data_IF_885463914843
#
_entry.id   IF_885463914843
#
_cell.length_a   1.000
_cell.length_b   1.000
_cell.length_c   1.000
_cell.angle_alpha   90.00
_cell.angle_beta   90.00
_cell.angle_gamma   90.00
#
_symmetry.space_group_name_H-M   'P 1'
#
loop_
_entity.id
_entity.type
_entity.pdbx_description
1 polymer ?
#
# COMPACT_ATOMS: atom_id res chain seq x y z
N UNK A 1 3.77 -3.97 29.92
CA UNK A 1 3.15 -3.29 28.48
C UNK A 1 2.23 -3.33 28.90
N UNK A 2 1.80 -1.75 28.27
CA UNK A 2 0.66 -1.11 28.90
C UNK A 2 -0.66 -1.59 27.69
N UNK A 3 -1.37 -2.53 28.10
CA UNK A 3 -2.75 -2.42 27.21
C UNK A 3 -3.69 -1.50 27.52
N UNK A 4 -4.33 -1.10 26.12
CA UNK A 4 -5.50 -0.13 26.22
C UNK A 4 -6.33 -0.53 25.85
N UNK A 5 -7.65 -0.58 26.65
CA UNK A 5 -8.91 -1.79 26.61
C UNK A 5 -9.72 -0.87 25.50
N UNK A 6 -10.56 -1.67 24.18
CA UNK A 6 -11.85 -1.22 23.26
C UNK A 6 -12.28 -2.23 23.01
N UNK A 7 -13.68 -1.78 23.36
CA UNK A 7 -14.48 -2.50 22.79
C UNK A 7 -14.34 -3.02 21.30
N UNK A 8 -14.79 -4.34 21.07
CA UNK A 8 -14.67 -5.15 19.89
C UNK A 8 -13.63 -5.27 19.10
N UNK A 9 -12.22 -5.28 19.79
CA UNK A 9 -11.15 -4.89 18.90
C UNK A 9 -10.85 -5.90 18.43
N UNK A 10 -11.04 -7.19 18.74
CA UNK A 10 -11.10 -8.28 17.78
C UNK A 10 -11.70 -7.88 16.36
N UNK A 11 -13.05 -7.83 16.57
CA UNK A 11 -13.76 -7.71 15.05
C UNK A 11 -13.17 -6.40 14.59
N UNK A 12 -13.06 -5.18 15.17
CA UNK A 12 -12.31 -4.15 14.51
C UNK A 12 -10.81 -5.01 13.34
N UNK A 13 -10.18 -5.68 14.08
CA UNK A 13 -8.98 -5.58 13.48
C UNK A 13 -9.28 -6.72 12.51
N UNK A 14 -10.26 -7.38 12.72
CA UNK A 14 -10.89 -8.46 11.46
C UNK A 14 -11.24 -7.75 10.00
N UNK A 15 -12.28 -6.86 10.20
CA UNK A 15 -12.40 -5.89 9.54
C UNK A 15 -11.25 -5.53 8.56
N UNK A 16 -10.18 -4.81 9.73
CA UNK A 16 -9.09 -4.21 8.99
C UNK A 16 -8.31 -4.88 8.27
N UNK A 17 -8.05 -6.18 8.60
CA UNK A 17 -7.22 -7.32 8.19
C UNK A 17 -8.09 -7.26 6.52
N UNK A 18 -9.43 -7.79 6.61
CA UNK A 18 -10.13 -8.33 5.48
C UNK A 18 -10.08 -7.34 4.17
N UNK A 19 -10.22 -6.01 5.36
CA UNK A 19 -10.02 -4.90 3.70
C UNK A 19 -8.39 -4.79 3.29
N UNK A 20 -7.72 -4.98 3.97
CA UNK A 20 -6.20 -4.65 3.50
C UNK A 20 -6.06 -5.73 2.64
N UNK A 21 -6.40 -7.15 2.92
CA UNK A 21 -6.13 -8.26 2.08
C UNK A 21 -6.51 -8.26 0.47
N UNK A 22 -8.28 -7.39 0.58
CA UNK A 22 -8.85 -7.48 -0.51
C UNK A 22 -8.18 -6.07 -1.37
N UNK A 23 -7.58 -5.18 -0.81
CA UNK A 23 -6.92 -3.77 -1.25
C UNK A 23 -5.60 -4.53 -2.07
N UNK A 24 -5.26 -5.29 -1.23
CA UNK A 24 -3.87 -6.11 -1.83
C UNK A 24 -4.52 -6.65 -3.33
N UNK A 25 -5.14 -7.42 -3.07
CA UNK A 25 -5.77 -8.61 -4.16
C UNK A 25 -5.74 -7.77 -5.53
N UNK A 26 -6.76 -6.60 -5.40
CA UNK A 26 -6.74 -5.55 -6.59
C UNK A 26 -5.16 -5.54 -7.17
N UNK A 27 -4.57 -5.05 -7.04
CA UNK A 27 -3.29 -4.65 -7.70
C UNK A 27 -2.66 -5.93 -8.43
N UNK A 28 -2.69 -7.09 -7.44
CA UNK A 28 -2.53 -8.18 -7.97
C UNK A 28 -2.68 -8.77 -8.92
N UNK A 29 -3.98 -8.88 -9.30
CA UNK A 29 -5.09 -9.02 -10.29
C UNK A 29 -4.04 -8.54 -11.60
N UNK A 30 -4.60 -7.20 -11.32
CA UNK A 30 -4.26 -6.21 -12.29
C UNK A 30 -2.72 -6.19 -13.20
N UNK A 31 -1.81 -7.05 -12.19
CA UNK A 31 -0.66 -6.81 -12.93
C UNK A 31 -0.44 -8.27 -13.70
N UNK A 32 -1.01 -9.47 -12.78
CA UNK A 32 -0.77 -10.84 -13.91
C UNK A 32 -1.52 -10.42 -14.69
N UNK A 33 -2.83 -9.77 -14.62
CA UNK A 33 -4.04 -9.44 -16.58
C UNK A 33 -2.53 -8.60 -17.46
N UNK A 34 -2.17 -7.87 -16.58
CA UNK A 34 -1.27 -7.09 -17.46
C UNK A 34 0.19 -7.52 -17.96
N UNK A 35 0.52 -8.72 -17.45
CA UNK A 35 1.91 -9.48 -17.70
C UNK A 35 3.02 -8.67 -16.87
N UNK A 36 2.85 -8.15 -15.86
CA UNK A 36 4.12 -7.50 -15.37
C UNK A 36 4.32 -7.69 -14.05
N UNK A 37 5.47 -7.29 -13.15
CA UNK A 37 6.22 -7.51 -11.99
C UNK A 37 4.49 -7.02 -10.85
N UNK A 38 4.48 -7.79 -10.19
CA UNK A 38 4.14 -7.39 -8.91
C UNK A 38 4.57 -7.23 -7.36
N UNK A 39 6.14 -7.67 -7.55
CA UNK A 39 7.28 -7.63 -6.98
C UNK A 39 7.57 -6.19 -6.59
N UNK A 40 7.53 -5.42 -5.02
CA UNK A 40 8.11 -3.83 -5.26
C UNK A 40 9.56 -3.90 -5.24
N UNK A 41 10.11 -5.04 -4.82
CA UNK A 41 11.47 -4.95 -5.38
C UNK A 41 12.36 -5.28 -6.35
N UNK A 42 11.21 -5.90 -7.60
CA UNK A 42 11.52 -5.87 -9.00
C UNK A 42 11.11 -5.49 -9.12
N UNK A 43 10.93 -4.11 -9.43
CA UNK A 43 10.02 -3.35 -10.44
C UNK A 43 10.84 -2.45 -11.75
N UNK A 44 12.32 -3.59 -11.87
CA UNK A 44 12.91 -3.90 -13.17
C UNK A 44 12.03 -4.42 -14.01
N UNK A 45 11.35 -5.54 -13.57
CA UNK A 45 10.43 -6.13 -14.33
C UNK A 45 9.16 -5.57 -15.08
N UNK A 46 9.12 -4.35 -15.04
CA UNK A 46 7.64 -3.55 -15.34
C UNK A 46 7.49 -3.20 -16.33
N UNK A 47 7.08 -3.85 -17.42
CA UNK A 47 6.93 -3.79 -18.52
C UNK A 47 6.08 -2.84 -18.94
N UNK A 48 4.93 -2.56 -18.22
CA UNK A 48 3.44 -1.39 -18.37
C UNK A 48 3.10 -0.75 -17.20
N UNK A 49 2.89 0.52 -17.88
CA UNK A 49 1.92 1.70 -15.87
C UNK A 49 1.00 1.03 -16.23
N UNK A 50 0.57 0.21 -14.89
CA UNK A 50 -1.19 -0.01 -14.53
C UNK A 50 -1.63 0.85 -13.88
N UNK A 51 -2.71 1.32 -14.47
CA UNK A 51 -3.53 2.80 -14.31
C UNK A 51 -4.75 2.76 -13.73
N UNK A 52 -5.51 1.28 -14.20
CA UNK A 52 -6.68 0.61 -13.93
C UNK A 52 -7.25 0.08 -12.85
N UNK A 53 -8.61 0.58 -12.55
CA UNK A 53 -9.08 -0.80 -11.39
C UNK A 53 -8.64 0.53 -9.77
N UNK A 54 -8.35 -0.31 -9.02
CA UNK A 54 -7.47 0.46 -8.06
C UNK A 54 -6.72 1.71 -8.00
N UNK A 55 -5.92 1.48 -9.22
CA UNK A 55 -4.99 2.37 -9.69
C UNK A 55 -5.38 3.80 -9.55
N UNK A 56 -7.10 3.94 -9.95
CA UNK A 56 -7.32 5.24 -10.31
C UNK A 56 -7.60 5.74 -8.93
N UNK A 57 -7.30 5.62 -7.75
CA UNK A 57 -7.99 5.78 -6.45
C UNK A 57 -6.89 5.71 -5.70
N UNK A 58 -5.36 5.12 -5.26
CA UNK A 58 -4.14 5.20 -4.97
C UNK A 58 -3.35 4.81 -6.52
N UNK A 59 -2.12 5.32 -6.23
CA UNK A 59 -0.68 5.25 -6.93
C UNK A 59 -0.05 4.11 -6.17
N UNK A 60 -0.62 3.76 -4.74
CA UNK A 60 0.32 2.69 -4.17
C UNK A 60 -0.50 1.68 -3.35
N UNK A 61 -1.67 0.89 -3.72
CA UNK A 61 -2.57 0.40 -3.18
C UNK A 61 -2.27 -0.85 -2.80
N UNK A 62 -0.99 -1.57 -3.27
CA UNK A 62 -0.13 -2.75 -2.50
C UNK A 62 0.30 -1.82 -0.63
N UNK A 63 0.75 -0.82 -0.88
CA UNK A 63 1.25 -0.20 0.16
C UNK A 63 0.08 0.24 1.12
N UNK A 64 -1.41 0.87 0.60
CA UNK A 64 -2.40 1.14 1.43
C UNK A 64 -2.92 -0.27 1.93
N UNK A 65 -2.84 -1.49 1.25
CA UNK A 65 -3.19 -2.55 1.88
C UNK A 65 -2.30 -2.70 3.36
N UNK A 66 -0.95 -3.30 2.70
CA UNK A 66 -0.20 -3.66 3.65
C UNK A 66 -0.36 -2.32 5.45
N UNK A 67 -0.69 -0.77 5.13
CA UNK A 67 -0.95 -0.17 6.35
C UNK A 67 -1.98 -0.55 7.21
N UNK A 68 -3.29 -1.16 6.13
CA UNK A 68 -4.26 -1.20 6.61
C UNK A 68 -3.96 -3.44 7.46
N UNK A 69 -3.38 -3.52 6.64
CA UNK A 69 -3.00 -4.87 7.82
C UNK A 69 -2.42 -4.91 9.33
N UNK A 70 -1.07 -3.85 9.00
CA UNK A 70 -0.66 -2.98 9.89
C UNK A 70 -1.70 -2.47 11.38
N UNK A 71 -2.64 -1.52 10.69
CA UNK A 71 -3.20 -1.31 11.75
C UNK A 71 -3.91 -2.22 12.33
N UNK A 72 -4.41 -3.15 11.56
CA UNK A 72 -5.15 -4.48 12.09
C UNK A 72 -4.28 -5.19 13.20
N UNK A 73 -2.72 -5.38 13.11
CA UNK A 73 -2.09 -5.23 14.32
C UNK A 73 -1.87 -5.05 15.23
N UNK A 74 -1.75 -3.63 15.10
CA UNK A 74 -1.75 -2.49 16.18
C UNK A 74 -3.44 -2.57 16.79
N UNK A 75 -4.39 -3.03 16.17
CA UNK A 75 -6.00 -3.00 17.18
C UNK A 75 -5.87 -4.78 17.92
N UNK A 76 -5.62 -5.02 17.40
CA UNK A 76 -5.02 -6.39 17.86
C UNK A 76 -4.33 -6.80 19.12
N UNK A 77 -3.53 -6.43 18.95
CA UNK A 77 -2.45 -6.17 20.37
C UNK A 77 -2.91 -4.95 21.07
N UNK A 78 -2.89 -3.62 20.78
CA UNK A 78 -3.30 -2.75 21.44
C UNK A 78 -2.66 -2.43 22.88
N UNK A 79 -1.50 -2.50 22.28
CA UNK A 79 -0.69 -1.86 23.43
C UNK A 79 0.48 -0.42 23.18
N UNK A 80 0.80 0.02 23.90
CA UNK A 80 1.42 1.48 23.75
C UNK A 80 2.45 1.32 22.67
N UNK A 81 3.31 0.40 22.56
CA UNK A 81 4.23 -0.09 21.22
C UNK A 81 4.00 -0.80 19.83
N UNK A 82 2.51 -1.10 20.34
CA UNK A 82 1.74 -1.61 18.46
C UNK A 82 1.13 0.05 17.86
N UNK A 83 1.05 1.25 18.42
CA UNK A 83 0.44 2.06 18.35
C UNK A 83 1.43 3.02 17.14
N UNK A 84 2.57 2.82 18.15
CA UNK A 84 3.70 3.30 17.32
C UNK A 84 4.04 2.71 15.34
N UNK A 85 3.84 1.63 15.26
CA UNK A 85 3.90 0.71 14.24
C UNK A 85 3.45 1.16 12.74
N UNK A 86 2.34 1.65 12.49
CA UNK A 86 1.97 2.13 11.29
C UNK A 86 2.61 3.33 11.10
N UNK A 87 2.86 4.79 12.05
CA UNK A 87 3.62 5.60 11.83
C UNK A 87 5.32 5.30 11.30
N UNK A 88 5.82 4.42 11.78
CA UNK A 88 7.17 3.83 11.59
C UNK A 88 7.07 3.44 10.51
N UNK A 89 6.12 2.43 9.58
CA UNK A 89 5.65 1.80 8.47
C UNK A 89 5.60 2.72 7.24
N UNK A 90 4.51 3.72 7.61
CA UNK A 90 4.34 4.84 6.89
C UNK A 90 5.54 5.43 6.22
N UNK A 91 6.16 6.37 7.47
CA UNK A 91 7.42 6.95 7.06
C UNK A 91 8.27 6.09 5.90
N UNK A 92 8.93 4.90 6.85
CA UNK A 92 10.02 4.46 6.41
C UNK A 92 9.72 3.54 4.56
N UNK A 93 8.21 3.58 3.73
CA UNK A 93 7.84 3.21 2.99
C UNK A 93 8.05 4.66 2.15
N UNK A 94 7.13 5.93 2.39
CA UNK A 94 7.52 6.62 1.84
C UNK A 94 8.53 6.81 1.41
N UNK A 95 9.84 7.18 2.59
CA UNK A 95 10.85 7.80 2.21
C UNK A 95 12.08 7.03 1.09
N UNK A 96 11.73 5.30 1.22
CA UNK A 96 12.93 5.00 1.18
C UNK A 96 12.17 4.38 0.02
N UNK A 97 11.10 3.53 -0.17
CA UNK A 97 10.48 2.41 -1.44
C UNK A 97 9.42 3.45 -2.10
N UNK A 98 8.89 4.25 -1.92
CA UNK A 98 7.63 4.45 -2.96
C UNK A 98 8.81 6.01 -3.48
N UNK A 99 9.36 6.39 -2.91
CA UNK A 99 10.04 7.51 -3.74
C UNK A 99 10.87 6.72 -4.83
N UNK A 100 11.70 6.16 -4.54
CA UNK A 100 13.10 5.50 -5.68
C UNK A 100 11.44 5.08 -6.47
N UNK A 101 10.69 4.43 -6.18
CA UNK A 101 9.54 3.64 -7.14
C UNK A 101 9.34 4.74 -8.30
N UNK A 102 8.96 6.52 -7.56
CA UNK A 102 8.37 7.59 -8.29
C UNK A 102 9.41 7.69 -9.13
N UNK A 103 10.86 7.56 -8.74
CA UNK A 103 11.68 8.00 -9.33
C UNK A 103 11.88 7.12 -10.74
N UNK A 104 11.73 5.51 -10.17
CA UNK A 104 11.90 4.90 -11.66
C UNK A 104 10.75 5.23 -12.59
N UNK A 105 9.79 5.06 -12.04
CA UNK A 105 8.54 5.18 -13.17
C UNK A 105 8.48 6.27 -13.83
N UNK A 106 9.25 7.34 -13.37
CA UNK A 106 9.41 8.80 -14.11
C UNK A 106 10.19 8.93 -15.08
N UNK A 107 11.23 7.76 -14.73
CA UNK A 107 12.52 7.81 -16.04
C UNK A 107 12.11 6.61 -16.80
N UNK A 108 11.41 5.61 -16.44
CA UNK A 108 11.11 4.48 -17.57
C UNK A 108 9.41 4.88 -18.19
N UNK A 109 8.70 5.84 -17.81
CA UNK A 109 7.40 5.83 -18.74
C UNK A 109 7.49 7.37 -18.80
N UNK A 110 8.40 8.30 -18.12
CA UNK A 110 8.02 9.79 -18.73
C UNK A 110 6.51 10.35 -18.57
N UNK A 111 5.93 11.26 -19.22
CA UNK A 111 5.08 11.94 -19.47
C UNK A 111 3.70 10.94 -19.29
N UNK A 112 3.58 9.71 -19.32
CA UNK A 112 2.95 8.90 -19.10
C UNK A 112 2.48 8.82 -17.75
N UNK A 113 3.31 8.67 -16.78
CA UNK A 113 3.50 8.37 -15.17
C UNK A 113 3.42 9.93 -14.47
N UNK A 114 3.86 10.86 -15.51
CA UNK A 114 3.68 12.04 -14.84
C UNK A 114 2.19 12.72 -15.08
N UNK A 115 1.53 12.49 -16.12
CA UNK A 115 -0.31 12.74 -16.66
C UNK A 115 -1.04 11.68 -15.29
N UNK A 116 -0.31 10.55 -14.96
CA UNK A 116 -0.99 9.61 -14.24
C UNK A 116 -0.99 10.46 -12.35
N UNK A 117 0.64 10.69 -12.21
CA UNK A 117 0.22 12.02 -10.49
C UNK A 117 -0.74 12.91 -10.74
N UNK A 118 -0.75 13.16 -12.07
CA UNK A 118 -1.90 14.62 -11.85
C UNK A 118 -3.17 14.59 -10.89
N UNK A 119 -3.89 13.15 -11.89
CA UNK A 119 -5.14 12.49 -11.82
C UNK A 119 -5.47 11.50 -10.53
N UNK A 120 -4.03 10.83 -9.89
CA UNK A 120 -4.51 10.26 -9.05
C UNK A 120 -3.15 10.11 -7.93
N UNK A 121 -3.45 10.36 -6.44
CA UNK A 121 -2.93 10.41 -5.31
C UNK A 121 -1.38 9.83 -4.55
N UNK A 122 -0.66 9.64 -4.11
CA UNK A 122 -0.16 8.78 -4.06
C UNK A 122 -0.67 7.86 -2.99
N UNK A 123 -1.68 8.09 -1.85
CA UNK A 123 -2.09 7.02 -1.34
C UNK A 123 -3.75 7.14 -1.68
N UNK A 124 -4.26 7.64 -1.35
CA UNK A 124 -5.76 7.96 -1.57
C UNK A 124 -6.64 9.44 -2.49
#
# INVERSE_FOLDING_TARGET
>A
IVLIHLPYRYLISTILLSIGFLVILNPVINFIKSKTTVNPIKFKNVNRLVTSGIFKISRNPMYLGMILIVLSSTVFYLNIYSIFTPFIFYFWINRFQIKREEKFLTEKFGEEYLLYKTRTRRWI
#
